data_IF_146695008224
#
_entry.id   IF_146695008224
#
_cell.length_a   1.000
_cell.length_b   1.000
_cell.length_c   1.000
_cell.angle_alpha   90.00
_cell.angle_beta   90.00
_cell.angle_gamma   90.00
#
_symmetry.space_group_name_H-M   'P 1'
#
loop_
_entity.id
_entity.type
_entity.pdbx_description
1 polymer ?
#
# COMPACT_ATOMS: atom_id res chain seq x y z
N UNK A 1 -4.36 -4.14 9.17
CA UNK A 1 -4.25 -4.98 11.01
C UNK A 1 -5.23 -6.42 11.00
N UNK A 2 -4.62 -7.17 11.20
CA UNK A 2 -5.16 -8.83 11.66
C UNK A 2 -5.30 -9.50 12.91
N UNK A 3 -6.54 -9.88 13.38
CA UNK A 3 -6.64 -10.43 14.78
C UNK A 3 -7.35 -11.76 14.38
N UNK A 4 -6.60 -12.64 15.27
CA UNK A 4 -7.22 -14.09 15.20
C UNK A 4 -7.39 -14.47 16.97
N UNK A 5 -8.83 -15.00 17.34
CA UNK A 5 -8.74 -15.40 18.53
C UNK A 5 -8.98 -16.71 18.75
N UNK A 6 -8.57 -17.45 19.30
CA UNK A 6 -8.41 -19.04 19.40
C UNK A 6 -9.36 -19.22 20.56
N UNK A 7 -10.68 -19.72 20.51
CA UNK A 7 -11.36 -20.29 21.83
C UNK A 7 -11.37 -21.59 21.75
N UNK A 8 -11.08 -22.22 22.97
CA UNK A 8 -11.21 -23.33 23.46
C UNK A 8 -11.36 -23.90 24.62
N UNK A 9 -11.98 -24.78 24.70
CA UNK A 9 -12.60 -25.99 26.36
C UNK A 9 -11.55 -26.16 26.92
N UNK A 10 -11.83 -25.92 28.10
CA UNK A 10 -11.22 -26.64 29.25
C UNK A 10 -11.09 -28.23 29.75
N UNK A 11 -12.60 -28.56 29.12
CA UNK A 11 -12.77 -29.90 29.18
C UNK A 11 -11.58 -31.01 28.76
N UNK A 12 -11.36 -32.20 29.60
CA UNK A 12 -10.67 -33.04 28.86
C UNK A 12 -10.50 -33.93 27.26
N UNK A 13 -11.74 -34.24 27.40
CA UNK A 13 -12.80 -34.55 26.19
C UNK A 13 -12.37 -34.04 24.81
N UNK A 14 -11.83 -32.85 24.90
CA UNK A 14 -11.49 -31.52 23.76
C UNK A 14 -10.25 -31.35 23.84
N UNK A 15 -10.05 -32.44 24.57
CA UNK A 15 -8.23 -32.09 24.81
C UNK A 15 -7.43 -32.20 23.20
N UNK A 16 -7.83 -33.08 22.63
CA UNK A 16 -7.35 -33.26 21.22
C UNK A 16 -7.30 -32.31 20.49
N UNK A 17 -8.66 -31.57 20.15
CA UNK A 17 -9.15 -30.37 19.15
C UNK A 17 -8.43 -28.92 20.05
N UNK A 18 -8.88 -29.32 21.21
CA UNK A 18 -7.51 -27.90 22.00
C UNK A 18 -6.21 -27.52 21.83
N UNK A 19 -5.75 -28.84 21.52
CA UNK A 19 -4.03 -29.02 21.22
C UNK A 19 -4.14 -28.55 19.15
N UNK A 20 -4.84 -28.60 18.93
CA UNK A 20 -4.58 -28.78 17.28
C UNK A 20 -5.00 -27.14 16.77
N UNK A 21 -6.13 -26.92 17.77
CA UNK A 21 -6.48 -25.47 17.57
C UNK A 21 -5.40 -24.43 17.71
N UNK A 22 -4.74 -24.76 19.45
CA UNK A 22 -3.82 -24.42 19.80
C UNK A 22 -2.13 -24.10 18.79
N UNK A 23 -2.16 -25.52 18.40
CA UNK A 23 -1.14 -25.67 16.89
C UNK A 23 -1.40 -24.20 16.25
N UNK A 24 -2.66 -24.44 15.58
CA UNK A 24 -2.59 -23.35 14.48
C UNK A 24 -2.43 -22.22 14.94
N UNK A 25 -3.30 -21.73 16.39
CA UNK A 25 -2.85 -20.52 16.02
C UNK A 25 -1.52 -20.21 16.55
N UNK A 26 -0.53 -20.69 16.98
CA UNK A 26 1.33 -20.74 16.85
C UNK A 26 1.70 -20.40 15.26
N UNK A 27 1.09 -21.01 14.52
CA UNK A 27 1.36 -21.21 13.15
C UNK A 27 0.60 -19.71 12.70
N UNK A 28 -0.75 -19.56 12.80
CA UNK A 28 -1.10 -18.15 12.46
C UNK A 28 -0.61 -16.90 13.13
N UNK A 29 0.20 -17.21 14.14
CA UNK A 29 1.08 -15.95 14.56
C UNK A 29 2.12 -15.73 13.94
N UNK A 30 3.07 -16.87 12.99
CA UNK A 30 3.98 -16.18 11.95
C UNK A 30 3.15 -16.16 10.77
N UNK A 31 2.10 -15.80 10.59
CA UNK A 31 2.01 -15.03 9.21
C UNK A 31 1.91 -13.60 9.67
N UNK A 32 2.82 -12.84 8.36
CA UNK A 32 3.40 -11.86 7.92
C UNK A 32 2.35 -11.06 6.73
N UNK A 33 1.55 -10.09 6.93
CA UNK A 33 0.65 -9.50 6.37
C UNK A 33 1.66 -8.28 6.14
N UNK A 34 1.76 -7.92 4.59
CA UNK A 34 2.21 -6.70 3.94
C UNK A 34 0.76 -5.44 3.72
N UNK A 35 0.61 -4.79 4.36
CA UNK A 35 0.17 -3.71 5.06
C UNK A 35 0.30 -2.81 3.73
N UNK A 36 -0.42 -2.43 3.06
CA UNK A 36 -0.45 -1.56 2.27
C UNK A 36 -1.54 -0.23 2.53
N UNK A 37 -1.61 1.19 2.67
CA UNK A 37 -2.39 2.12 3.08
C UNK A 37 -3.22 1.95 1.56
N UNK A 38 -4.65 1.59 1.53
CA UNK A 38 -5.64 1.66 0.69
C UNK A 38 -5.54 3.03 0.05
N UNK A 39 -4.54 3.87 -0.45
CA UNK A 39 -4.08 4.95 -1.42
C UNK A 39 -4.95 4.64 -2.33
N UNK A 40 -5.93 5.67 -3.22
CA UNK A 40 -6.61 5.50 -4.27
C UNK A 40 -5.57 5.75 -5.25
N UNK A 41 -5.27 4.73 -6.18
CA UNK A 41 -4.16 4.28 -6.85
C UNK A 41 -4.03 5.69 -8.17
N UNK A 42 -6.01 5.56 -8.63
CA UNK A 42 -6.47 6.44 -9.41
C UNK A 42 -5.91 8.17 -8.95
N UNK A 43 -6.43 8.41 -7.96
CA UNK A 43 -6.22 9.76 -7.24
C UNK A 43 -4.67 10.40 -7.08
N UNK A 44 -3.72 9.03 -6.84
CA UNK A 44 -2.27 9.68 -6.60
C UNK A 44 -1.34 9.90 -8.38
N UNK A 45 -2.28 8.85 -8.73
CA UNK A 45 -1.80 9.24 -10.55
C UNK A 45 -2.09 10.02 -11.11
N UNK A 46 -3.08 10.52 -10.83
CA UNK A 46 -4.05 11.69 -11.20
C UNK A 46 -3.18 13.55 -10.32
N UNK A 47 -2.67 13.25 -9.48
CA UNK A 47 -2.06 13.99 -8.84
C UNK A 47 -0.83 14.27 -9.80
N UNK A 48 -0.03 13.31 -9.88
CA UNK A 48 1.23 13.09 -10.59
C UNK A 48 0.74 13.76 -11.85
N UNK A 49 0.38 13.02 -12.49
CA UNK A 49 -0.16 13.73 -13.89
C UNK A 49 -0.61 14.89 -13.94
N UNK A 50 -1.68 15.66 -12.95
CA UNK A 50 -1.69 16.81 -13.43
C UNK A 50 -0.37 17.92 -13.06
N UNK A 51 0.70 17.16 -11.64
CA UNK A 51 1.55 18.19 -11.66
C UNK A 51 2.43 18.00 -12.60
N UNK A 52 2.51 17.27 -13.49
CA UNK A 52 3.57 16.90 -14.98
C UNK A 52 3.07 17.96 -16.02
N UNK A 53 2.27 18.29 -16.33
CA UNK A 53 1.09 18.84 -17.07
C UNK A 53 0.90 20.02 -16.73
N UNK A 54 1.39 20.50 -15.19
CA UNK A 54 1.53 21.88 -14.78
C UNK A 54 3.16 22.60 -14.94
N UNK A 55 3.92 21.73 -14.92
CA UNK A 55 5.23 21.99 -15.09
C UNK A 55 5.26 22.43 -16.67
N UNK A 56 4.97 21.02 -17.22
CA UNK A 56 5.41 21.55 -18.83
C UNK A 56 4.91 22.70 -19.64
N UNK A 57 3.48 23.27 -19.19
CA UNK A 57 2.68 23.99 -19.20
C UNK A 57 3.40 25.51 -19.21
N UNK A 58 4.36 25.55 -17.64
CA UNK A 58 4.77 26.57 -17.62
C UNK A 58 6.07 26.60 -18.36
N UNK A 59 6.88 25.10 -18.99
CA UNK A 59 7.90 25.27 -19.26
C UNK A 59 7.97 26.19 -21.42
N UNK A 60 6.27 25.06 -21.52
CA UNK A 60 6.07 25.90 -22.99
C UNK A 60 5.33 27.41 -22.71
N UNK A 61 5.15 27.81 -21.38
CA UNK A 61 4.97 29.45 -21.28
C UNK A 61 5.90 30.20 -21.18
N UNK A 62 7.66 29.47 -20.81
CA UNK A 62 8.59 30.13 -20.63
C UNK A 62 9.54 30.44 -22.08
N UNK A 63 8.93 29.01 -22.57
CA UNK A 63 9.70 28.98 -24.35
C UNK A 63 8.99 29.95 -24.80
N UNK A 64 7.48 29.89 -25.19
CA UNK A 64 6.89 31.17 -25.66
C UNK A 64 6.94 32.49 -25.42
N UNK A 65 6.78 33.06 -24.18
CA UNK A 65 7.83 34.29 -23.61
C UNK A 65 8.92 34.49 -23.90
N UNK A 66 9.79 33.99 -24.64
CA UNK A 66 10.84 34.68 -25.51
C UNK A 66 12.24 34.57 -24.42
N UNK A 67 12.86 33.51 -23.83
CA UNK A 67 13.53 32.93 -22.99
C UNK A 67 14.40 32.16 -23.10
N UNK A 68 15.28 31.82 -24.19
CA UNK A 68 16.16 31.51 -24.58
C UNK A 68 16.17 31.55 -26.16
N UNK A 69 17.14 32.72 -26.86
CA UNK A 69 18.11 32.00 -28.15
C UNK A 69 18.40 30.27 -28.25
N UNK A 70 17.75 30.07 -29.66
CA UNK A 70 18.69 28.71 -30.09
C UNK A 70 19.83 29.01 -30.41
N UNK A 71 20.90 29.06 -29.20
CA UNK A 71 22.19 29.06 -29.62
C UNK A 71 22.39 27.35 -30.66
N UNK A 72 22.18 27.81 -31.50
CA UNK A 72 22.72 26.83 -32.16
C UNK A 72 24.50 26.28 -31.96
N UNK A 73 23.88 25.14 -31.42
CA UNK A 73 25.47 24.28 -32.04
C UNK A 73 24.98 23.06 -32.52
#
# INVERSE_FOLDING_TARGET
RTLMIACISPSDRDFMETLNTLKYANRARNIQNKVIANQDKASKQLAILRAEIATLQQELMAFKMGKRTIDAD
#
